data_IF_871818075712
#
_entry.id   IF_871818075712
#
_cell.length_a   1.000
_cell.length_b   1.000
_cell.length_c   1.000
_cell.angle_alpha   90.00
_cell.angle_beta   90.00
_cell.angle_gamma   90.00
#
_symmetry.space_group_name_H-M   'P 1'
#
loop_
_entity.id
_entity.type
_entity.pdbx_description
1 polymer ?
#
# COMPACT_ATOMS: atom_id res chain seq x y z
N UNK A 1 7.11 5.95 -11.74
CA UNK A 1 7.63 4.25 -11.87
C UNK A 1 6.69 3.57 -12.02
N UNK A 2 6.35 2.30 -12.16
CA UNK A 2 5.22 1.60 -12.40
C UNK A 2 5.87 0.19 -11.13
N UNK A 3 4.58 0.00 -10.56
CA UNK A 3 5.21 -1.18 -8.93
C UNK A 3 4.17 -1.90 -9.89
N UNK A 4 5.08 -2.90 -9.01
CA UNK A 4 4.66 -4.82 -9.53
C UNK A 4 4.82 -5.62 -8.42
N UNK A 5 3.59 -6.07 -7.86
CA UNK A 5 3.17 -6.56 -6.73
C UNK A 5 3.45 -8.45 -6.94
N UNK A 6 4.35 -8.79 -5.69
CA UNK A 6 5.17 -10.15 -5.90
C UNK A 6 5.23 -10.51 -4.19
N UNK A 7 5.29 -11.95 -4.44
CA UNK A 7 5.45 -12.43 -3.07
C UNK A 7 7.08 -13.09 -2.82
N UNK A 8 7.46 -12.80 -2.03
CA UNK A 8 9.27 -13.02 -1.42
C UNK A 8 8.89 -14.92 -0.77
N UNK A 9 10.36 -15.47 -1.15
CA UNK A 9 10.31 -16.79 -0.73
C UNK A 9 9.89 -16.51 1.14
N UNK A 10 10.12 -15.83 1.51
CA UNK A 10 9.35 -15.44 2.88
C UNK A 10 7.87 -15.53 3.08
N UNK A 11 7.06 -15.46 1.81
CA UNK A 11 5.84 -15.32 2.29
C UNK A 11 5.21 -13.56 2.26
N UNK A 12 5.99 -13.01 2.33
CA UNK A 12 5.75 -11.52 2.18
C UNK A 12 5.13 -10.97 1.11
N UNK A 13 4.65 -10.47 1.02
CA UNK A 13 4.17 -9.62 -0.39
C UNK A 13 5.12 -8.58 -0.15
N UNK A 14 5.62 -7.66 -1.62
CA UNK A 14 6.68 -6.89 -1.59
C UNK A 14 6.24 -6.18 -3.06
N UNK A 15 6.68 -4.94 -2.97
CA UNK A 15 6.32 -3.94 -4.31
C UNK A 15 7.66 -3.61 -4.90
N UNK A 16 7.66 -4.04 -5.91
CA UNK A 16 8.93 -3.58 -6.96
C UNK A 16 8.93 -3.19 -8.12
N UNK A 17 10.24 -2.10 -8.52
CA UNK A 17 9.74 -1.65 -9.80
C UNK A 17 9.60 -2.10 -10.85
N UNK A 18 8.89 -2.55 -11.36
CA UNK A 18 8.30 -3.23 -12.56
C UNK A 18 9.21 -3.41 -13.54
N UNK A 19 9.65 -2.53 -14.21
CA UNK A 19 11.28 -1.92 -15.40
C UNK A 19 12.34 -3.35 -14.89
N UNK A 20 12.01 -3.44 -13.70
CA UNK A 20 13.42 -4.34 -12.67
C UNK A 20 13.64 -5.77 -13.17
N UNK A 21 12.25 -5.89 -13.55
CA UNK A 21 11.34 -7.81 -14.34
C UNK A 21 11.31 -7.78 -15.41
N UNK A 22 11.33 -9.04 -15.92
CA UNK A 22 10.62 -9.45 -17.32
C UNK A 22 9.51 -10.24 -17.25
N UNK A 23 8.51 -10.58 -18.17
CA UNK A 23 7.83 -11.34 -18.30
C UNK A 23 7.88 -12.69 -19.15
N UNK A 24 8.69 -13.25 -18.68
CA UNK A 24 8.59 -15.01 -19.21
C UNK A 24 7.61 -16.01 -19.31
N UNK A 25 6.82 -16.29 -19.77
CA UNK A 25 5.87 -17.83 -19.89
C UNK A 25 4.74 -17.46 -18.20
N UNK A 26 4.61 -16.11 -18.62
CA UNK A 26 3.80 -16.45 -17.51
C UNK A 26 3.83 -15.64 -15.77
N UNK A 27 5.40 -15.57 -15.97
CA UNK A 27 5.59 -15.31 -14.74
C UNK A 27 6.44 -14.10 -14.58
N UNK A 28 6.58 -13.09 -13.81
CA UNK A 28 7.53 -12.12 -13.83
C UNK A 28 8.51 -12.43 -13.05
N UNK A 29 9.78 -12.40 -13.68
CA UNK A 29 11.09 -12.50 -12.85
C UNK A 29 12.12 -11.47 -13.19
N UNK A 30 12.56 -11.15 -11.76
CA UNK A 30 14.00 -10.56 -11.84
C UNK A 30 14.88 -10.63 -12.33
N UNK A 31 15.14 -9.14 -12.84
CA UNK A 31 16.49 -9.34 -13.55
C UNK A 31 17.32 -9.18 -12.78
N UNK A 32 17.61 -8.90 -11.69
CA UNK A 32 18.66 -8.67 -10.48
C UNK A 32 19.05 -10.17 -9.79
N UNK A 33 20.14 -10.96 -10.03
CA UNK A 33 20.06 -11.84 -9.40
C UNK A 33 19.99 -12.12 -7.65
N UNK A 34 19.97 -11.03 -6.98
CA UNK A 34 19.86 -10.55 -5.28
C UNK A 34 18.34 -10.89 -5.43
N UNK A 35 17.31 -10.26 -6.44
CA UNK A 35 15.94 -10.27 -6.33
C UNK A 35 15.31 -11.39 -6.53
N UNK A 36 16.24 -11.96 -7.48
CA UNK A 36 15.86 -14.04 -7.76
C UNK A 36 15.82 -14.67 -6.79
N UNK A 37 16.36 -14.18 -5.60
CA UNK A 37 17.18 -14.93 -4.64
C UNK A 37 15.41 -14.73 -3.71
N UNK A 38 15.19 -13.48 -3.72
CA UNK A 38 14.29 -12.92 -2.93
C UNK A 38 12.60 -13.53 -3.13
N UNK A 39 12.29 -13.34 -4.19
CA UNK A 39 11.52 -13.91 -5.04
C UNK A 39 10.61 -15.07 -4.62
N UNK A 40 9.63 -15.46 -4.72
CA UNK A 40 9.12 -16.38 -5.33
C UNK A 40 8.40 -16.64 -6.12
N UNK A 41 8.86 -17.26 -7.39
CA UNK A 41 8.31 -17.77 -8.74
C UNK A 41 6.87 -18.22 -8.40
N UNK A 42 6.06 -17.62 -8.21
CA UNK A 42 4.62 -18.36 -8.38
C UNK A 42 4.42 -18.27 -10.19
N UNK A 43 3.74 -19.63 -10.36
CA UNK A 43 2.96 -19.74 -11.94
C UNK A 43 1.54 -19.21 -11.04
N UNK A 44 1.45 -18.38 -11.50
CA UNK A 44 0.08 -17.44 -11.36
C UNK A 44 -1.33 -18.05 -12.66
N UNK A 45 -1.22 -19.20 -12.96
CA UNK A 45 -1.75 -19.89 -13.60
C UNK A 45 -2.41 -21.01 -12.77
N UNK A 46 -1.72 -21.27 -11.57
CA UNK A 46 -2.19 -22.20 -10.18
C UNK A 46 -2.90 -21.58 -9.33
N UNK A 47 -3.57 -21.35 -9.03
CA UNK A 47 -4.32 -21.04 -8.40
C UNK A 47 -4.51 -21.21 -6.81
N UNK A 48 -4.42 -22.84 -6.71
CA UNK A 48 -3.87 -22.95 -5.74
C UNK A 48 -2.24 -23.02 -5.26
N UNK A 49 -1.23 -23.02 -5.26
CA UNK A 49 -0.49 -22.87 -5.26
C UNK A 49 -0.23 -21.05 -4.81
N UNK A 50 -1.00 -20.21 -5.12
CA UNK A 50 -1.11 -18.59 -4.84
C UNK A 50 -1.75 -18.39 -3.74
N UNK A 51 -2.89 -19.67 -3.30
CA UNK A 51 -3.96 -19.09 -2.07
C UNK A 51 -2.97 -19.83 -0.95
N UNK A 52 -2.20 -20.50 -0.71
CA UNK A 52 -1.08 -20.86 0.58
C UNK A 52 -0.26 -20.23 0.96
N UNK A 53 -0.24 -18.75 0.30
CA UNK A 53 0.96 -18.42 0.63
C UNK A 53 1.13 -16.97 2.00
N UNK A 54 0.23 -16.61 2.09
CA UNK A 54 0.14 -15.13 2.92
C UNK A 54 -1.49 -15.00 3.82
N UNK A 55 -1.59 -14.65 5.00
CA UNK A 55 -2.91 -14.07 5.87
C UNK A 55 -3.49 -12.84 5.26
N UNK A 56 -2.52 -12.06 4.67
CA UNK A 56 -3.05 -11.09 3.92
C UNK A 56 -2.96 -11.23 1.87
N UNK A 57 -2.94 -12.67 1.41
CA UNK A 57 -3.17 -12.90 -0.07
C UNK A 57 -4.70 -12.99 -0.16
N UNK A 58 -4.93 -11.52 -1.34
CA UNK A 58 -5.90 -10.95 -2.11
C UNK A 58 -5.06 -11.84 -3.68
N UNK A 59 -6.12 -13.22 -4.22
CA UNK A 59 -5.37 -13.35 -5.37
C UNK A 59 -5.92 -12.88 -6.13
N UNK A 60 -6.70 -11.58 -6.16
CA UNK A 60 -6.80 -10.76 -7.31
C UNK A 60 -5.69 -9.56 -7.65
N UNK A 61 -5.03 -9.04 -6.99
CA UNK A 61 -3.57 -8.26 -6.60
C UNK A 61 -2.29 -9.01 -7.05
N UNK A 62 -1.94 -10.31 -6.47
CA UNK A 62 -1.10 -10.35 -6.95
C UNK A 62 -0.43 -10.59 -8.29
N UNK A 63 1.06 -9.97 -8.72
CA UNK A 63 1.12 -9.70 -9.77
C UNK A 63 0.51 -8.54 -10.52
N UNK A 64 -0.10 -7.67 -9.90
CA UNK A 64 -1.16 -6.79 -10.18
C UNK A 64 0.23 -5.58 -10.71
N UNK A 65 0.03 -4.86 -11.54
CA UNK A 65 0.97 -3.59 -11.66
C UNK A 65 0.21 -2.08 -11.22
N UNK A 66 0.99 -1.48 -10.55
CA UNK A 66 0.37 -0.17 -10.15
C UNK A 66 0.98 0.99 -10.65
N UNK A 67 -0.07 1.86 -11.64
CA UNK A 67 0.50 2.88 -12.39
C UNK A 67 0.60 4.31 -11.74
N UNK A 68 -0.41 4.23 -10.96
CA UNK A 68 -0.29 5.49 -9.86
C UNK A 68 -0.72 5.31 -8.46
N UNK A 69 -0.13 6.37 -7.74
CA UNK A 69 -1.08 6.06 -6.31
C UNK A 69 -1.21 7.60 -6.31
N UNK A 70 -2.03 7.32 -5.37
CA UNK A 70 -2.76 8.91 -4.11
C UNK A 70 -2.25 8.60 -2.60
N UNK A 71 -2.10 9.78 -1.75
CA UNK A 71 -1.47 10.34 -0.66
C UNK A 71 -2.57 10.53 -0.24
N UNK A 72 -3.29 10.23 0.85
CA UNK A 72 -4.17 10.51 1.50
C UNK A 72 -3.78 10.94 2.74
N UNK A 73 -3.55 12.07 2.93
CA UNK A 73 -2.98 13.10 4.25
C UNK A 73 -3.97 13.63 5.40
N UNK A 74 -3.14 14.60 6.44
CA UNK A 74 -3.61 15.45 7.22
C UNK A 74 -1.98 16.10 8.06
N UNK A 75 -2.30 17.17 7.84
CA UNK A 75 -1.22 17.80 8.90
C UNK A 75 -0.93 17.73 10.52
N UNK A 76 -1.96 16.83 10.83
CA UNK A 76 -2.48 16.26 12.32
C UNK A 76 -1.77 14.68 12.66
N UNK A 77 -1.51 14.26 11.69
CA UNK A 77 -0.88 12.82 11.61
C UNK A 77 1.16 13.00 11.16
N UNK A 78 0.97 11.63 11.96
CA UNK A 78 2.95 11.38 10.96
C UNK A 78 2.45 10.54 9.98
N UNK A 79 2.09 9.73 10.14
CA UNK A 79 1.89 9.04 8.89
C UNK A 79 0.77 9.09 8.14
N UNK A 80 0.36 8.60 6.75
CA UNK A 80 -0.70 9.14 5.55
C UNK A 80 -0.38 7.29 5.50
N UNK A 81 -2.15 7.37 4.37
CA UNK A 81 -2.77 6.42 3.28
C UNK A 81 -2.42 6.34 2.03
N UNK A 82 -1.54 5.37 1.75
CA UNK A 82 -1.09 5.58 0.19
C UNK A 82 -2.14 4.74 -0.44
N UNK A 83 -3.14 5.32 -1.52
CA UNK A 83 -3.76 4.10 -2.10
C UNK A 83 -3.42 3.89 -3.61
N UNK A 84 -2.70 3.13 -3.98
CA UNK A 84 -2.25 2.28 -5.65
C UNK A 84 -3.35 1.84 -6.22
N UNK A 85 -3.27 2.23 -7.12
CA UNK A 85 -4.23 2.24 -8.06
C UNK A 85 -3.49 1.52 -9.53
N UNK A 86 -4.44 0.31 -10.41
CA UNK A 86 -3.33 -0.72 -11.21
C UNK A 86 -4.11 -1.15 -11.76
N UNK A 87 -3.61 -2.43 -12.45
CA UNK A 87 -4.47 -3.37 -12.85
C UNK A 87 -4.04 -4.94 -12.96
N UNK A 88 -4.87 -6.08 -12.54
CA UNK A 88 -4.53 -7.16 -11.86
C UNK A 88 -4.11 -8.05 -13.80
N UNK A 89 -3.53 -9.26 -13.39
CA UNK A 89 -3.00 -9.97 -14.36
C UNK A 89 -4.39 -10.22 -15.81
N UNK A 90 -5.36 -9.98 -15.04
CA UNK A 90 -6.42 -10.16 -15.91
C UNK A 90 -7.14 -8.77 -16.82
N UNK A 91 -6.78 -8.12 -16.49
CA UNK A 91 -6.90 -6.49 -16.80
C UNK A 91 -7.82 -5.84 -16.07
N UNK A 92 -8.28 -6.21 -14.83
CA UNK A 92 -9.34 -5.65 -14.15
C UNK A 92 -8.71 -4.67 -13.57
N UNK A 93 -9.00 -3.43 -12.97
CA UNK A 93 -8.86 -2.48 -11.98
C UNK A 93 -8.96 -2.38 -10.68
N UNK A 94 -7.91 -2.49 -9.52
CA UNK A 94 -7.33 -3.10 -8.72
C UNK A 94 -7.08 -2.22 -8.22
N UNK A 95 -6.89 -1.65 -6.16
CA UNK A 95 -6.28 -1.40 -5.33
C UNK A 95 -5.56 -1.88 -4.33
N UNK A 96 -4.27 -1.60 -4.26
CA UNK A 96 -3.53 -1.65 -3.23
C UNK A 96 -3.62 -0.95 -1.78
N UNK A 97 -4.17 -0.61 -0.51
CA UNK A 97 -4.51 0.63 0.37
C UNK A 97 -3.44 0.02 1.06
N UNK A 98 -2.33 1.46 1.38
CA UNK A 98 -1.62 0.72 2.43
C UNK A 98 -1.25 2.16 3.78
N UNK A 99 -1.24 2.33 5.21
CA UNK A 99 -0.80 3.16 6.16
C UNK A 99 0.82 2.95 6.20
N UNK A 100 1.27 3.98 6.18
CA UNK A 100 2.87 3.93 6.02
C UNK A 100 2.98 5.62 7.13
N UNK A 101 4.52 5.44 7.32
CA UNK A 101 5.37 6.68 7.62
C UNK A 101 4.93 7.91 6.67
N UNK A 102 4.95 8.99 6.99
CA UNK A 102 4.69 10.37 5.94
C UNK A 102 5.60 9.99 5.32
N UNK A 103 5.74 10.61 3.70
CA UNK A 103 7.21 10.20 2.56
C UNK A 103 7.90 9.13 2.71
N UNK A 104 7.75 8.00 3.25
CA UNK A 104 8.64 7.38 2.73
C UNK A 104 8.62 6.33 2.06
N UNK A 105 6.73 6.32 1.70
CA UNK A 105 6.73 5.19 0.18
C UNK A 105 6.81 6.01 -1.15
N UNK A 106 6.40 7.56 -0.81
CA UNK A 106 7.08 8.69 -2.08
C UNK A 106 8.35 8.85 -2.08
N UNK A 107 9.60 8.00 -1.39
CA UNK A 107 10.76 8.58 -1.37
C UNK A 107 11.50 6.83 -1.64
N UNK A 108 10.69 6.02 -1.41
CA UNK A 108 10.97 4.46 -2.22
C UNK A 108 11.06 4.57 -3.75
N UNK A 109 9.14 5.36 -3.80
CA UNK A 109 8.95 5.88 -5.09
C UNK A 109 9.56 6.46 -6.15
N UNK A 110 10.37 7.32 -5.26
CA UNK A 110 11.41 8.58 -6.26
C UNK A 110 12.76 7.82 -6.92
N UNK A 111 13.15 7.06 -5.22
CA UNK A 111 14.54 6.27 -5.52
C UNK A 111 14.71 5.19 -5.86
N UNK A 112 13.85 4.16 -6.13
CA UNK A 112 14.09 3.13 -6.11
C UNK A 112 14.27 1.88 -5.08
N UNK A 113 14.72 2.38 -4.02
CA UNK A 113 15.28 1.88 -2.86
C UNK A 113 14.46 2.13 -1.96
N UNK A 114 14.13 1.25 -0.34
CA UNK A 114 13.50 1.47 0.21
C UNK A 114 14.38 2.32 1.56
N UNK A 115 13.61 2.30 3.26
CA UNK A 115 14.69 3.13 4.02
C UNK A 115 16.03 2.19 4.41
N UNK A 116 16.08 0.97 4.03
CA UNK A 116 16.89 0.29 4.43
C UNK A 116 17.91 -0.29 3.28
N UNK A 117 17.63 0.42 2.00
CA UNK A 117 18.47 0.33 0.83
C UNK A 117 18.46 -0.85 -0.08
N UNK A 118 17.03 -1.50 -0.10
CA UNK A 118 16.33 -2.64 -0.66
C UNK A 118 15.79 -2.09 -1.83
N UNK A 119 16.08 -2.37 -3.03
CA UNK A 119 15.52 -2.34 -4.24
C UNK A 119 13.57 -2.86 -4.84
N UNK A 120 13.04 -2.65 -3.03
CA UNK A 120 11.67 -3.43 -2.86
C UNK A 120 11.26 -3.27 -1.50
N UNK A 121 9.65 -2.47 -1.48
CA UNK A 121 9.22 -2.30 -0.39
C UNK A 121 8.60 -3.27 0.50
N UNK A 122 8.66 -3.41 1.17
CA UNK A 122 7.65 -4.61 2.39
C UNK A 122 6.56 -4.50 2.22
N UNK A 123 5.25 -5.16 2.28
CA UNK A 123 3.72 -4.86 2.56
C UNK A 123 3.70 -5.90 3.82
N UNK A 124 4.31 -5.30 5.17
CA UNK A 124 3.84 -5.76 6.10
C UNK A 124 2.50 -5.67 6.73
N UNK A 125 1.75 -6.23 7.73
CA UNK A 125 0.73 -6.33 8.20
C UNK A 125 0.66 -4.83 9.12
N UNK A 126 2.00 -4.70 9.29
CA UNK A 126 1.40 -3.23 9.78
C UNK A 126 1.41 -2.04 8.88
N UNK A 127 1.54 -2.12 7.61
CA UNK A 127 1.48 -1.24 6.39
C UNK A 127 0.19 -1.56 5.65
N UNK A 128 -0.65 -2.70 5.80
CA UNK A 128 -1.06 -3.21 4.38
C UNK A 128 -2.72 -2.48 5.40
N UNK A 129 -3.69 -1.78 4.48
CA UNK A 129 -5.13 -1.06 5.27
C UNK A 129 -5.99 -2.80 4.36
N UNK A 130 -6.13 -2.63 3.18
CA UNK A 130 -6.77 -3.20 2.26
C UNK A 130 -6.43 -3.32 0.57
N UNK A 131 -6.96 -4.40 0.24
CA UNK A 131 -6.50 -4.44 -1.06
C UNK A 131 -8.50 -5.13 -1.90
N UNK A 132 -8.33 -4.83 -3.77
CA UNK A 132 -9.49 -5.73 -4.12
C UNK A 132 -9.62 -4.95 -5.56
N UNK A 133 -10.44 -5.27 -6.01
CA UNK A 133 -11.16 -4.84 -7.32
C UNK A 133 -11.44 -3.26 -7.22
N UNK A 134 -11.16 -2.32 -7.48
CA UNK A 134 -11.95 -1.11 -7.81
C UNK A 134 -13.70 -0.89 -7.95
N UNK A 135 -13.93 -1.52 -8.97
CA UNK A 135 -15.17 -1.66 -9.58
C UNK A 135 -15.41 -0.52 -9.56
N UNK A 136 -14.51 0.31 -10.62
CA UNK A 136 -14.83 1.84 -10.76
C UNK A 136 -15.44 2.67 -10.05
N UNK A 137 -15.00 2.49 -8.59
CA UNK A 137 -15.10 3.49 -7.33
C UNK A 137 -14.13 4.49 -7.46
N UNK A 138 -14.19 6.14 -7.62
CA UNK A 138 -13.39 6.56 -7.20
C UNK A 138 -12.27 6.41 -5.90
N UNK A 139 -11.12 7.68 -6.04
CA UNK A 139 -10.47 7.39 -4.77
C UNK A 139 -10.45 7.85 -3.82
N UNK A 140 -11.65 8.49 -3.58
CA UNK A 140 -12.18 9.03 -2.52
C UNK A 140 -13.74 7.78 -1.90
N UNK A 141 -14.15 7.29 -2.86
CA UNK A 141 -14.81 6.42 -2.11
C UNK A 141 -14.20 4.87 -1.99
N UNK A 142 -12.59 4.72 -2.36
CA UNK A 142 -12.40 3.47 -1.84
C UNK A 142 -11.95 4.07 -0.47
N UNK A 143 -11.46 5.65 -0.38
CA UNK A 143 -11.12 5.70 1.26
C UNK A 143 -11.96 5.65 1.67
N UNK A 144 -13.04 5.88 1.46
CA UNK A 144 -14.19 6.53 2.50
C UNK A 144 -14.76 4.75 2.71
N UNK A 145 -14.64 3.90 1.82
CA UNK A 145 -15.15 2.58 2.45
C UNK A 145 -13.77 1.73 3.49
N UNK A 146 -12.34 1.84 3.32
CA UNK A 146 -11.72 1.46 4.39
C UNK A 146 -11.48 2.74 5.21
N UNK A 147 -12.21 3.34 5.42
CA UNK A 147 -11.64 4.35 6.72
C UNK A 147 -11.76 3.94 8.25
N UNK A 148 -12.46 2.96 8.26
CA UNK A 148 -13.06 1.74 9.62
C UNK A 148 -12.07 1.16 9.88
N UNK A 149 -11.05 0.80 8.79
CA UNK A 149 -10.00 -0.24 8.95
C UNK A 149 -8.49 0.45 9.67
N UNK A 150 -8.86 2.03 9.32
CA UNK A 150 -7.77 2.78 9.60
C UNK A 150 -7.93 2.91 10.81
N UNK A 151 -7.19 2.10 11.79
CA UNK A 151 -7.19 2.03 13.24
C UNK A 151 -5.63 2.06 14.17
N UNK A 152 -4.45 2.28 13.39
CA UNK A 152 -2.61 2.94 13.80
C UNK A 152 -2.47 4.02 13.07
N UNK A 153 -3.45 5.05 13.31
CA UNK A 153 -2.64 7.09 12.95
C UNK A 153 -2.68 7.17 14.13
N UNK A 154 -1.02 8.11 13.57
CA UNK A 154 -0.50 8.48 14.70
C UNK A 154 -0.42 9.75 14.80
N UNK A 155 -1.35 10.24 15.89
CA UNK A 155 -1.08 11.87 16.10
C UNK A 155 -0.22 12.24 16.49
N UNK A 156 0.42 13.58 16.06
CA UNK A 156 1.42 14.54 16.28
C UNK A 156 1.07 14.82 17.90
N UNK A 157 -0.27 15.28 18.47
CA UNK A 157 -0.39 15.34 19.62
C UNK A 157 -1.54 14.28 20.01
N UNK A 158 -1.42 14.15 20.75
CA UNK A 158 -2.27 12.87 22.02
C UNK A 158 -3.91 13.41 22.89
N UNK A 159 -4.22 14.18 21.81
CA UNK A 159 -5.66 14.67 22.17
C UNK A 159 -6.45 14.66 21.28
N UNK A 160 -8.23 14.21 22.02
CA UNK A 160 -9.32 14.21 21.06
C UNK A 160 -9.22 15.22 19.60
N UNK A 161 -9.66 14.69 18.54
CA UNK A 161 -9.37 15.50 17.47
C UNK A 161 -11.01 15.79 17.11
N UNK A 162 -11.62 17.03 16.41
CA UNK A 162 -12.57 17.47 15.93
C UNK A 162 -12.46 17.34 14.69
N UNK A 163 -13.23 16.99 13.36
CA UNK A 163 -13.26 17.04 12.50
C UNK A 163 -11.54 17.42 11.78
N UNK A 164 -10.94 16.50 11.45
CA UNK A 164 -9.86 16.79 10.85
C UNK A 164 -10.34 16.49 9.07
N UNK A 165 -9.51 17.69 8.72
CA UNK A 165 -9.20 17.43 7.33
C UNK A 165 -8.27 16.49 6.54
N UNK A 166 -8.40 15.55 5.46
CA UNK A 166 -7.62 14.82 4.88
C UNK A 166 -7.49 15.36 3.72
N UNK A 167 -6.28 15.26 2.80
CA UNK A 167 -6.44 15.71 1.44
C UNK A 167 -5.74 14.77 1.10
N UNK A 168 -5.99 14.64 -0.24
CA UNK A 168 -5.77 13.61 -1.80
C UNK A 168 -5.00 14.51 -2.43
N UNK A 169 -3.49 13.81 -2.20
CA UNK A 169 -2.34 14.37 -3.03
C UNK A 169 -2.37 13.21 -3.71
N UNK A 170 -1.75 13.21 -5.52
CA UNK A 170 -0.96 12.85 -6.56
C UNK A 170 0.02 12.71 -6.14
N UNK A 171 0.95 12.26 -7.11
CA UNK A 171 2.43 12.18 -7.16
C UNK A 171 3.18 13.17 -7.10
N UNK A 172 2.57 14.04 -7.87
CA UNK A 172 2.95 15.46 -7.99
C UNK A 172 2.77 16.64 -7.40
N UNK A 173 2.89 15.74 -5.92
CA UNK A 173 2.32 17.00 -4.50
C UNK A 173 1.12 17.85 -5.29
N UNK A 174 0.04 17.75 -5.80
CA UNK A 174 -1.01 18.32 -6.23
C UNK A 174 -2.08 17.37 -5.32
N UNK A 175 -2.75 18.68 -4.86
CA UNK A 175 -4.05 17.89 -4.05
C UNK A 175 -5.35 18.53 -4.81
N UNK A 176 -6.15 17.29 -5.05
CA UNK A 176 -7.33 17.21 -6.38
C UNK A 176 -8.55 16.95 -5.46
N UNK A 177 -8.34 16.46 -4.11
CA UNK A 177 -9.97 16.43 -3.40
C UNK A 177 -9.21 16.12 -2.26
N UNK A 178 -10.58 16.67 -1.20
CA UNK A 178 -10.02 16.69 0.33
C UNK A 178 -11.34 15.79 0.95
N UNK A 179 -11.42 15.66 2.07
CA UNK A 179 -12.48 15.37 3.07
C UNK A 179 -11.98 15.45 4.48
N UNK A 180 -13.42 15.85 5.45
CA UNK A 180 -13.02 15.99 6.94
C UNK A 180 -14.09 14.87 7.42
N UNK A 181 -12.88 14.63 8.16
CA UNK A 181 -13.25 12.76 8.81
C UNK A 181 -12.98 13.16 10.47
N UNK A 182 -14.05 12.32 10.93
CA UNK A 182 -13.69 12.72 12.86
C UNK A 182 -12.68 11.35 13.00
N UNK A 183 -11.68 11.96 13.60
CA UNK A 183 -10.81 10.76 14.39
C UNK A 183 -11.07 10.42 15.81
N UNK A 184 -10.69 9.36 16.38
CA UNK A 184 -11.07 9.04 17.53
C UNK A 184 -10.11 8.52 18.45
N UNK A 185 -9.52 8.72 19.18
CA UNK A 185 -8.30 8.06 20.11
C UNK A 185 -8.68 7.11 20.49
N UNK A 186 -8.39 5.64 20.28
CA UNK A 186 -8.36 4.28 20.44
C UNK A 186 -7.24 3.85 21.45
N UNK A 187 -6.45 4.41 21.71
CA UNK A 187 -5.43 3.67 22.72
C UNK A 187 -4.28 4.73 23.08
N UNK A 188 -3.25 5.14 24.27
CA UNK A 188 -2.31 5.60 24.80
C UNK A 188 -1.27 4.62 25.06
N UNK A 189 -0.25 4.54 24.78
CA UNK A 189 0.82 3.22 25.17
C UNK A 189 1.62 4.36 26.36
N UNK A 190 2.04 3.38 26.93
CA UNK A 190 3.36 3.62 28.17
C UNK A 190 3.97 4.39 27.94
N UNK A 191 4.48 4.35 26.68
CA UNK A 191 5.65 5.37 26.35
C UNK A 191 4.76 6.94 25.86
N UNK A 192 3.57 7.11 26.07
CA UNK A 192 2.27 8.10 25.68
C UNK A 192 2.13 7.87 24.18
N UNK A 193 2.46 7.64 23.73
CA UNK A 193 2.17 7.37 22.19
C UNK A 193 0.52 7.10 21.81
N UNK A 194 0.01 7.92 21.08
CA UNK A 194 -0.77 7.59 20.79
C UNK A 194 -1.70 6.85 19.76
N UNK A 195 -2.88 5.94 19.71
CA UNK A 195 -3.37 5.56 18.10
C UNK A 195 -4.84 6.38 17.49
N UNK A 196 -5.12 6.27 16.43
CA UNK A 196 -6.29 7.01 16.34
C UNK A 196 -7.14 6.11 14.91
N UNK A 197 -8.58 6.27 15.76
CA UNK A 197 -9.06 5.63 14.18
C UNK A 197 -10.02 6.22 13.43
N UNK A 198 -9.93 5.91 12.31
CA UNK A 198 -11.21 7.25 11.76
C UNK A 198 -12.41 6.26 11.47
N UNK A 199 -13.80 7.10 11.65
CA UNK A 199 -14.94 6.69 11.43
C UNK A 199 -15.84 7.34 10.21
#
# INVERSE_FOLDING_TARGET
MQLLLLISKDDELILVDKSSCDYVDGVFVPRDENMKNIVKCINLSNEEEAAAASPAYDPNIVGATFTSCAFVNSVKFMNEVVINIGSNLKGEDVHLSLLVDKFLFKDFTKKGLDTDGNPYFVVSDYHYVSSGKTEGRTIKEIFCSLKSSITKLKPKVNKEMVGVRFNFVNENDTIFDAIIVLPELVSVSPTGLGRMALK
#
